data_IF_408827066103
#
_entry.id   IF_408827066103
#
_cell.length_a   1.000
_cell.length_b   1.000
_cell.length_c   1.000
_cell.angle_alpha   90.00
_cell.angle_beta   90.00
_cell.angle_gamma   90.00
#
_symmetry.space_group_name_H-M   'P 1'
#
loop_
_entity.id
_entity.type
_entity.pdbx_description
1 polymer ?
#
# COMPACT_ATOMS: atom_id res chain seq x y z
N UNK A 1 1.06 -7.67 -8.62
CA UNK A 1 0.96 -7.51 -7.42
C UNK A 1 0.28 -8.01 -6.24
N UNK A 2 1.16 -8.45 -5.45
CA UNK A 2 0.93 -9.39 -4.20
C UNK A 2 0.04 -8.91 -2.89
N UNK A 3 0.48 -7.66 -2.62
CA UNK A 3 0.27 -7.20 -1.24
C UNK A 3 -0.37 -5.69 -1.98
N UNK A 4 -1.71 -5.55 -1.23
CA UNK A 4 -2.26 -3.87 -1.33
C UNK A 4 -1.85 -3.48 -0.15
N UNK A 5 -1.41 -2.41 -0.12
CA UNK A 5 -1.24 -1.55 1.54
C UNK A 5 -2.53 -0.63 1.29
N UNK A 6 -3.15 -0.18 2.40
CA UNK A 6 -4.36 0.40 2.66
C UNK A 6 -4.10 1.27 3.85
N UNK A 7 -4.91 2.53 2.82
CA UNK A 7 -4.29 3.89 3.43
C UNK A 7 -5.70 4.27 4.63
N UNK A 8 -5.46 5.03 5.66
CA UNK A 8 -6.77 6.01 6.38
C UNK A 8 -7.14 7.27 5.25
N UNK A 9 -6.49 7.57 4.25
CA UNK A 9 -6.78 8.35 3.50
C UNK A 9 -5.95 8.67 2.64
N UNK A 10 -6.28 9.56 1.20
CA UNK A 10 -5.75 9.67 0.05
C UNK A 10 -4.25 10.24 0.07
N UNK A 11 -4.26 11.19 0.94
CA UNK A 11 -3.08 12.08 1.00
C UNK A 11 -1.66 10.73 1.48
N UNK A 12 -2.52 10.05 2.32
CA UNK A 12 -0.81 9.04 2.52
C UNK A 12 -0.88 8.32 1.36
N UNK A 13 -1.89 7.61 0.86
CA UNK A 13 -1.66 6.47 -0.34
C UNK A 13 -1.23 7.31 -1.18
N UNK A 14 -1.18 8.88 -1.63
CA UNK A 14 -0.31 9.70 -2.59
C UNK A 14 1.00 9.76 -2.35
N UNK A 15 1.56 9.85 -0.92
CA UNK A 15 3.07 9.90 -0.47
C UNK A 15 3.64 8.61 -0.05
N UNK A 16 2.90 7.73 -0.10
CA UNK A 16 3.47 6.45 -0.09
C UNK A 16 3.83 5.95 -1.63
N UNK A 17 3.33 6.46 -2.39
CA UNK A 17 3.20 6.14 -4.12
C UNK A 17 4.78 7.19 -4.80
N UNK A 18 4.46 8.96 -4.21
CA UNK A 18 5.64 9.47 -4.14
C UNK A 18 7.24 9.31 -3.62
N UNK A 19 7.11 8.64 -2.18
CA UNK A 19 8.56 7.95 -1.91
C UNK A 19 8.55 6.61 -2.50
N UNK A 20 7.80 5.66 -2.86
CA UNK A 20 8.31 4.02 -3.50
C UNK A 20 8.67 4.31 -5.07
N UNK A 21 7.82 5.63 -5.22
CA UNK A 21 8.26 5.83 -6.74
C UNK A 21 9.85 6.73 -7.13
N UNK A 22 9.82 7.45 -5.96
CA UNK A 22 11.41 7.51 -5.72
C UNK A 22 12.38 6.76 -5.61
N UNK A 23 12.17 5.90 -5.07
CA UNK A 23 13.54 4.76 -4.94
C UNK A 23 13.55 3.39 -6.22
N UNK A 24 12.45 4.31 -7.03
CA UNK A 24 12.65 2.69 -8.37
C UNK A 24 12.05 1.42 -8.04
N UNK A 25 10.86 1.90 -6.62
CA UNK A 25 10.08 0.26 -6.31
C UNK A 25 9.19 0.60 -7.39
N UNK A 26 8.36 -0.05 -8.08
CA UNK A 26 7.40 -0.81 -8.87
C UNK A 26 6.03 -0.86 -7.74
N UNK A 27 5.39 -0.03 -8.02
CA UNK A 27 3.80 -0.29 -7.44
C UNK A 27 2.63 0.28 -8.39
N UNK A 28 1.38 0.09 -8.11
CA UNK A 28 0.40 0.89 -8.80
C UNK A 28 -1.04 1.34 -7.81
N UNK A 29 -1.55 2.40 -8.29
CA UNK A 29 -2.43 2.52 -7.36
C UNK A 29 -3.74 1.63 -8.00
N UNK A 30 -4.17 0.84 -6.84
CA UNK A 30 -5.56 0.24 -6.95
C UNK A 30 -6.92 0.45 -5.98
N UNK A 31 -8.05 0.70 -6.88
CA UNK A 31 -8.87 1.05 -6.02
C UNK A 31 -9.77 -0.06 -4.82
N UNK A 32 -9.59 0.02 -3.70
CA UNK A 32 -9.48 -0.37 -2.79
C UNK A 32 -11.41 -1.18 -2.58
N UNK A 33 -11.80 -2.18 -2.48
CA UNK A 33 -12.75 -2.41 -2.30
C UNK A 33 -13.66 -2.27 -1.09
N UNK A 34 -14.74 -1.17 -1.54
CA UNK A 34 -15.75 -0.89 -0.34
C UNK A 34 -16.37 -1.58 0.76
N UNK A 35 -16.13 -2.59 0.84
CA UNK A 35 -15.71 -3.87 2.07
C UNK A 35 -15.11 -3.45 2.77
N UNK A 36 -14.02 -3.43 2.27
CA UNK A 36 -12.60 -3.37 2.88
C UNK A 36 -12.38 -2.37 4.01
N UNK A 37 -12.36 -0.94 2.98
CA UNK A 37 -13.06 0.64 3.72
C UNK A 37 -14.10 1.14 3.26
N UNK A 38 -14.11 2.18 4.75
CA UNK A 38 -15.66 3.32 3.93
C UNK A 38 -14.89 4.55 3.94
N UNK A 39 -13.54 4.80 3.68
CA UNK A 39 -12.89 6.10 3.82
C UNK A 39 -12.29 6.50 2.35
N UNK A 40 -10.84 5.65 1.94
CA UNK A 40 -10.18 6.43 1.38
C UNK A 40 -10.48 5.78 -0.06
N UNK A 41 -11.32 4.82 -0.49
CA UNK A 41 -11.56 4.45 -1.86
C UNK A 41 -10.07 3.63 -2.46
N UNK A 42 -8.51 3.77 -2.03
CA UNK A 42 -8.17 3.59 -2.60
C UNK A 42 -6.17 3.02 -2.08
N UNK A 43 -5.75 2.42 -2.53
CA UNK A 43 -4.21 1.58 -1.98
C UNK A 43 -3.36 1.35 -3.05
N UNK A 44 -2.29 1.71 -2.55
CA UNK A 44 -0.83 0.70 -3.14
C UNK A 44 -0.56 -0.65 -3.31
N UNK A 45 -0.82 -0.82 -4.16
CA UNK A 45 -0.50 -2.29 -4.80
C UNK A 45 1.28 -2.86 -5.46
N UNK A 46 1.57 -3.86 -4.40
CA UNK A 46 3.10 -3.69 -4.41
C UNK A 46 3.09 -5.36 -4.75
N UNK A 47 4.60 -5.53 -5.24
CA UNK A 47 4.62 -6.61 -5.46
C UNK A 47 5.56 -7.50 -4.55
N UNK A 48 5.73 -8.76 -4.28
CA UNK A 48 6.28 -9.54 -2.69
C UNK A 48 7.53 -9.21 -2.59
N UNK A 49 8.40 -9.55 -4.16
CA UNK A 49 9.33 -9.17 -4.38
C UNK A 49 10.13 -7.51 -3.72
N UNK A 50 9.64 -6.89 -3.53
CA UNK A 50 9.59 -5.01 -3.39
C UNK A 50 8.61 -5.10 -1.68
N UNK A 51 8.04 -5.85 -1.22
CA UNK A 51 6.73 -5.84 -0.32
C UNK A 51 8.40 -5.33 0.97
N UNK A 52 8.89 -6.08 1.21
CA UNK A 52 9.95 -6.48 2.58
C UNK A 52 10.37 -4.46 2.79
N UNK A 53 10.89 -4.55 1.31
CA UNK A 53 12.03 -3.17 1.41
C UNK A 53 10.87 -1.82 1.00
N UNK A 54 9.64 -2.25 1.10
CA UNK A 54 8.68 -1.00 0.81
C UNK A 54 7.77 -0.94 1.95
N UNK A 55 8.01 -1.82 3.31
CA UNK A 55 7.75 -1.74 4.24
C UNK A 55 8.89 -1.07 5.10
N UNK A 56 9.80 -1.16 5.33
CA UNK A 56 10.84 -0.92 5.69
C UNK A 56 11.00 1.03 5.65
N UNK A 57 11.64 1.02 4.36
CA UNK A 57 11.05 2.30 3.98
C UNK A 57 9.69 3.32 4.30
N UNK A 58 8.71 2.95 4.20
CA UNK A 58 8.07 3.33 4.43
C UNK A 58 7.94 3.89 6.08
N UNK A 59 8.50 2.49 7.28
CA UNK A 59 8.74 2.79 8.24
C UNK A 59 9.50 3.36 8.85
N UNK A 60 10.61 3.99 8.00
CA UNK A 60 11.31 4.68 8.32
C UNK A 60 11.26 5.82 7.92
N UNK A 61 9.88 6.38 7.01
CA UNK A 61 9.32 7.73 6.41
C UNK A 61 7.86 8.17 7.47
N UNK A 62 7.92 7.28 8.60
CA UNK A 62 6.92 7.37 9.32
C UNK A 62 5.72 7.08 8.74
N UNK A 63 4.97 6.36 7.98
CA UNK A 63 4.05 6.48 7.07
C UNK A 63 3.07 5.58 7.19
N UNK A 64 2.27 5.61 8.47
CA UNK A 64 1.28 4.22 8.74
C UNK A 64 0.59 3.83 7.75
N UNK A 65 0.64 2.81 7.68
CA UNK A 65 -0.08 1.49 6.65
C UNK A 65 -1.29 1.64 7.69
N UNK A 66 -2.49 1.53 7.44
CA UNK A 66 -3.90 1.35 7.96
C UNK A 66 -3.90 -0.77 8.29
N UNK A 67 -3.72 -1.40 7.39
CA UNK A 67 -4.23 -2.74 6.84
C UNK A 67 -3.11 -2.56 5.28
N UNK A 68 -2.66 -4.26 5.07
CA UNK A 68 -2.17 -5.22 4.28
C UNK A 68 -3.20 -5.92 4.33
N UNK A 69 -3.60 -6.20 2.54
CA UNK A 69 -4.30 -7.39 2.04
C UNK A 69 -3.62 -7.80 1.04
N UNK A 70 -3.33 -9.26 1.39
CA UNK A 70 -2.65 -10.49 0.78
C UNK A 70 -3.68 -10.79 -0.43
N UNK A 71 -3.89 -10.59 -1.54
CA UNK A 71 -4.18 -10.44 -2.48
C UNK A 71 -4.27 -11.82 -3.09
N UNK A 72 -2.87 -12.90 -3.00
CA UNK A 72 -2.75 -14.57 -2.91
C UNK A 72 -4.00 -14.92 -2.15
N UNK A 73 -3.46 -15.13 -0.72
CA UNK A 73 -4.11 -15.41 0.13
C UNK A 73 -5.66 -14.92 0.74
N UNK A 74 -5.89 -14.20 0.03
CA UNK A 74 -7.23 -13.13 -0.10
C UNK A 74 -7.86 -12.56 1.76
N UNK A 75 -6.67 -12.87 1.80
CA UNK A 75 -6.60 -11.90 3.74
C UNK A 75 -6.06 -11.06 4.05
N UNK A 76 -6.41 -10.59 5.45
CA UNK A 76 -5.63 -9.14 5.89
C UNK A 76 -4.89 -9.99 6.76
N UNK A 77 -3.43 -9.30 6.46
CA UNK A 77 -2.72 -9.44 7.35
C UNK A 77 -3.01 -8.35 8.63
#
# INVERSE_FOLDING_TARGET
MEYILIFSNTHRALKCEEILTQMSIKLNIVPVPTHITNSCGIGIGIYRKDFENSIKILEEKNILIKYIYDNINKKKL
#
